data_IF_258876036771
#
_entry.id   IF_258876036771
#
_cell.length_a   1.000
_cell.length_b   1.000
_cell.length_c   1.000
_cell.angle_alpha   90.00
_cell.angle_beta   90.00
_cell.angle_gamma   90.00
#
_symmetry.space_group_name_H-M   'P 1'
#
loop_
_entity.id
_entity.type
_entity.pdbx_description
1 polymer ?
#
# COMPACT_ATOMS: atom_id res chain seq x y z
N UNK A 1 -40.49 -38.92 -61.99
CA UNK A 1 -39.74 -40.53 -62.41
C UNK A 1 -38.64 -40.44 -61.64
N UNK A 2 -38.74 -41.27 -60.75
CA UNK A 2 -38.48 -42.47 -59.70
C UNK A 2 -36.99 -42.81 -60.25
N UNK A 3 -36.75 -43.49 -58.85
CA UNK A 3 -35.00 -44.09 -58.16
C UNK A 3 -35.20 -45.36 -58.64
N UNK A 4 -34.40 -45.96 -59.28
CA UNK A 4 -33.76 -47.27 -58.78
C UNK A 4 -32.56 -47.92 -59.01
N UNK A 5 -31.73 -48.55 -58.49
CA UNK A 5 -31.20 -50.01 -58.74
C UNK A 5 -29.49 -49.33 -58.56
N UNK A 6 -28.90 -49.94 -58.17
CA UNK A 6 -28.66 -51.37 -57.19
C UNK A 6 -28.00 -52.35 -58.05
N UNK A 7 -26.97 -53.17 -58.12
CA UNK A 7 -26.26 -53.49 -56.64
C UNK A 7 -24.69 -53.99 -57.15
N UNK A 8 -23.98 -54.48 -56.60
CA UNK A 8 -22.74 -55.77 -56.81
C UNK A 8 -21.12 -55.52 -57.18
N UNK A 9 -20.31 -55.85 -56.73
CA UNK A 9 -19.90 -56.59 -55.60
C UNK A 9 -18.12 -56.37 -55.53
N UNK A 10 -17.44 -56.21 -54.12
CA UNK A 10 -16.49 -57.09 -53.20
C UNK A 10 -14.88 -57.27 -53.82
N UNK A 11 -14.27 -57.50 -52.62
CA UNK A 11 -14.29 -57.64 -51.36
C UNK A 11 -12.72 -56.88 -50.87
N UNK A 12 -12.85 -56.77 -49.33
CA UNK A 12 -11.48 -57.00 -48.90
C UNK A 12 -10.41 -55.83 -48.96
N UNK A 13 -10.28 -55.15 -47.33
CA UNK A 13 -9.37 -55.63 -46.17
C UNK A 13 -10.10 -55.03 -44.82
N UNK A 14 -10.32 -55.48 -43.66
CA UNK A 14 -10.41 -54.97 -42.29
C UNK A 14 -8.39 -55.08 -41.96
N UNK A 15 -7.98 -53.97 -42.24
CA UNK A 15 -6.82 -53.85 -41.16
C UNK A 15 -7.67 -52.95 -39.88
N UNK A 16 -7.37 -53.71 -38.43
CA UNK A 16 -7.73 -53.08 -37.31
C UNK A 16 -6.23 -53.35 -37.03
N UNK A 17 -5.92 -51.72 -37.18
CA UNK A 17 -5.08 -51.32 -36.03
C UNK A 17 -5.21 -50.62 -34.72
N UNK A 18 -5.04 -51.59 -34.06
CA UNK A 18 -5.09 -51.24 -32.02
C UNK A 18 -4.65 -49.75 -32.03
N UNK A 19 -5.24 -49.57 -30.92
CA UNK A 19 -5.33 -48.30 -29.86
C UNK A 19 -4.88 -47.14 -30.49
N UNK A 20 -6.10 -46.62 -30.50
CA UNK A 20 -6.54 -44.98 -30.33
C UNK A 20 -5.44 -44.21 -28.80
N UNK A 21 -4.19 -43.97 -29.68
CA UNK A 21 -3.50 -42.56 -28.59
C UNK A 21 -4.66 -41.63 -28.08
N UNK A 22 -5.37 -41.96 -27.04
CA UNK A 22 -6.20 -40.56 -26.75
C UNK A 22 -5.05 -39.19 -26.68
N UNK A 23 -5.30 -38.27 -28.14
CA UNK A 23 -3.95 -37.30 -27.70
C UNK A 23 -5.00 -36.19 -26.78
N UNK A 24 -4.83 -36.60 -25.61
CA UNK A 24 -5.42 -35.60 -24.11
C UNK A 24 -3.79 -35.27 -24.30
N UNK A 25 -4.26 -33.67 -24.85
CA UNK A 25 -3.42 -32.87 -24.62
C UNK A 25 -1.81 -32.53 -25.70
N UNK A 26 -2.43 -32.52 -26.77
CA UNK A 26 -1.47 -31.14 -27.51
C UNK A 26 -2.39 -30.40 -27.78
N UNK A 27 -1.96 -29.40 -26.92
CA UNK A 27 -2.65 -28.23 -26.74
C UNK A 27 -1.77 -26.94 -27.94
N UNK A 28 -2.96 -27.27 -29.01
CA UNK A 28 -2.99 -26.24 -30.30
C UNK A 28 -2.20 -24.67 -30.28
N UNK A 29 -0.92 -24.94 -31.01
CA UNK A 29 -0.09 -23.99 -30.69
C UNK A 29 -1.05 -22.18 -31.20
N UNK A 30 -1.81 -22.24 -31.18
CA UNK A 30 -3.06 -21.08 -31.12
C UNK A 30 -3.78 -20.65 -30.14
N UNK A 31 -3.25 -20.39 -28.89
CA UNK A 31 -3.60 -20.16 -27.69
C UNK A 31 -3.89 -18.82 -27.97
N UNK A 32 -4.97 -18.23 -27.99
CA UNK A 32 -5.39 -16.37 -27.46
C UNK A 32 -4.28 -16.26 -26.20
N UNK A 33 -3.39 -15.42 -26.10
CA UNK A 33 -2.71 -15.02 -25.29
C UNK A 33 -3.32 -14.23 -24.58
N UNK A 34 -3.78 -14.80 -23.34
CA UNK A 34 -4.75 -14.24 -21.94
C UNK A 34 -3.51 -13.40 -21.50
N UNK A 35 -3.84 -12.17 -20.77
CA UNK A 35 -2.42 -11.46 -19.92
C UNK A 35 -3.07 -11.37 -18.74
N UNK A 36 -2.72 -12.31 -17.99
CA UNK A 36 -3.12 -11.94 -16.47
C UNK A 36 -2.67 -11.24 -15.57
N UNK A 37 -1.27 -10.87 -16.51
CA UNK A 37 -0.11 -9.78 -15.49
C UNK A 37 -1.45 -8.84 -14.57
N UNK A 38 -2.11 -8.09 -15.42
CA UNK A 38 -3.11 -6.94 -14.87
C UNK A 38 -3.89 -7.46 -13.77
N UNK A 39 -4.23 -8.41 -13.63
CA UNK A 39 -4.72 -8.95 -12.65
C UNK A 39 -3.94 -9.08 -11.21
N UNK A 40 -2.55 -9.55 -11.26
CA UNK A 40 -1.63 -9.87 -10.48
C UNK A 40 -1.42 -8.33 -9.79
N UNK A 41 -1.02 -7.71 -10.95
CA UNK A 41 -0.34 -6.33 -10.48
C UNK A 41 -1.41 -5.95 -9.22
N UNK A 42 -2.90 -5.84 -10.03
CA UNK A 42 -4.08 -5.55 -8.99
C UNK A 42 -3.89 -6.29 -7.33
N UNK A 43 -4.02 -7.29 -7.51
CA UNK A 43 -3.74 -7.90 -6.23
C UNK A 43 -2.78 -7.28 -5.43
N UNK A 44 -1.64 -7.27 -6.12
CA UNK A 44 -0.57 -7.19 -5.45
C UNK A 44 -0.50 -5.97 -4.90
N UNK A 45 -0.52 -5.02 -5.76
CA UNK A 45 -1.17 -3.02 -5.00
C UNK A 45 -2.04 -3.39 -3.91
N UNK A 46 -3.43 -4.36 -4.30
CA UNK A 46 -4.66 -4.52 -3.06
C UNK A 46 -3.79 -5.22 -1.94
N UNK A 47 -2.92 -6.06 -1.78
CA UNK A 47 -1.85 -6.72 -0.43
C UNK A 47 -1.57 -6.10 -0.12
N UNK A 48 -0.73 -4.83 -0.43
CA UNK A 48 0.63 -4.05 0.09
C UNK A 48 -0.12 -2.94 0.67
N UNK A 49 -1.57 -2.49 -0.20
CA UNK A 49 -2.35 -1.30 0.57
C UNK A 49 -3.13 -1.87 1.95
N UNK A 50 -3.78 -3.43 1.76
CA UNK A 50 -3.56 -4.18 3.15
C UNK A 50 -2.85 -4.29 4.05
N UNK A 51 -1.65 -4.41 3.79
CA UNK A 51 -0.51 -4.54 4.79
C UNK A 51 0.12 -3.26 5.06
N UNK A 52 -0.09 -1.87 4.26
CA UNK A 52 0.08 -0.90 5.12
C UNK A 52 -0.95 -0.58 6.11
N UNK A 53 -2.23 -0.79 5.75
CA UNK A 53 -3.51 -0.05 6.74
C UNK A 53 -3.22 -1.17 7.52
N UNK A 54 -3.40 -2.43 7.63
CA UNK A 54 -3.30 -3.39 8.27
C UNK A 54 -2.66 -3.86 9.31
N UNK A 55 -1.46 -2.94 9.25
CA UNK A 55 -0.07 -3.81 10.06
C UNK A 55 -0.60 -3.61 11.81
N UNK A 56 -0.59 -2.37 11.73
CA UNK A 56 -0.81 -2.42 13.53
C UNK A 56 -2.15 -3.37 14.31
N UNK A 57 -2.81 -3.67 13.43
CA UNK A 57 -3.97 -4.82 14.02
C UNK A 57 -3.34 -6.29 14.27
N UNK A 58 -1.67 -6.34 12.90
CA UNK A 58 -1.41 -7.60 13.16
C UNK A 58 0.01 -7.95 14.35
N UNK A 59 0.52 -6.59 14.55
CA UNK A 59 1.78 -6.57 15.17
C UNK A 59 1.60 -6.24 16.36
N UNK A 60 1.26 -7.07 17.66
CA UNK A 60 0.95 -6.48 19.12
C UNK A 60 2.16 -5.77 19.37
N UNK A 61 3.31 -5.18 19.09
CA UNK A 61 4.72 -4.67 19.10
C UNK A 61 4.15 -3.06 18.08
N UNK A 62 3.20 -3.05 17.67
CA UNK A 62 2.99 -1.76 17.06
C UNK A 62 1.92 -0.79 17.91
N UNK A 63 2.91 -0.01 18.24
CA UNK A 63 2.02 1.20 19.17
C UNK A 63 0.94 2.09 17.77
N UNK A 64 0.08 2.27 18.58
CA UNK A 64 -1.29 2.69 18.30
C UNK A 64 -1.25 3.78 17.07
N UNK A 65 -1.59 4.17 16.16
CA UNK A 65 -1.51 5.22 14.86
C UNK A 65 -1.37 6.26 15.64
N UNK A 66 -2.22 6.33 16.68
CA UNK A 66 -2.03 7.87 18.10
C UNK A 66 -1.04 7.97 18.36
N UNK A 67 -0.43 6.90 19.03
CA UNK A 67 1.05 7.05 19.84
C UNK A 67 2.29 6.97 18.63
N UNK A 68 2.30 7.04 17.95
CA UNK A 68 2.92 7.50 16.51
C UNK A 68 3.13 8.74 16.51
N UNK A 69 1.75 10.14 16.70
CA UNK A 69 1.71 10.95 16.61
C UNK A 69 2.72 11.26 18.08
N UNK A 70 2.69 10.68 19.21
CA UNK A 70 3.77 11.21 20.39
C UNK A 70 4.98 11.02 20.48
N UNK A 71 5.23 9.54 20.32
CA UNK A 71 6.56 9.37 19.90
C UNK A 71 7.44 9.61 18.82
N UNK A 72 6.51 9.83 17.34
CA UNK A 72 7.04 10.49 16.65
C UNK A 72 8.26 9.44 15.74
N UNK A 73 8.11 8.30 16.11
CA UNK A 73 8.85 6.99 15.34
C UNK A 73 8.52 6.09 14.73
N UNK A 74 8.17 5.71 13.33
CA UNK A 74 7.63 4.63 12.90
C UNK A 74 8.36 3.64 12.92
N UNK A 75 7.49 2.33 13.56
CA UNK A 75 8.82 1.18 13.42
C UNK A 75 9.27 0.46 12.48
N UNK A 76 10.58 0.80 12.62
CA UNK A 76 11.50 0.02 11.73
C UNK A 76 11.27 -1.29 11.08
N UNK A 77 10.65 -2.38 11.37
CA UNK A 77 10.42 -3.44 10.80
C UNK A 77 9.21 -3.07 10.04
N UNK A 78 8.11 -1.68 10.39
CA UNK A 78 7.28 -2.13 9.45
C UNK A 78 7.81 -1.37 8.08
N UNK A 79 8.58 -0.43 8.12
CA UNK A 79 9.02 0.19 6.62
C UNK A 79 9.69 -0.77 6.32
N UNK A 80 10.23 -1.66 6.61
CA UNK A 80 11.44 -2.72 6.29
C UNK A 80 10.16 -3.46 5.12
N UNK A 81 9.63 -3.89 5.89
CA UNK A 81 8.60 -4.94 5.10
C UNK A 81 7.79 -4.45 4.00
N UNK A 82 7.18 -3.00 4.05
CA UNK A 82 6.94 -2.10 3.06
C UNK A 82 7.25 -2.22 2.16
N UNK A 83 8.99 -1.70 2.16
CA UNK A 83 10.17 -1.21 1.46
C UNK A 83 10.13 -2.77 0.51
N UNK A 84 10.30 -4.08 1.22
CA UNK A 84 10.47 -5.22 0.44
C UNK A 84 9.51 -5.23 -0.29
N UNK A 85 8.09 -5.75 0.03
CA UNK A 85 6.66 -5.48 -0.66
C UNK A 85 6.87 -4.72 -2.17
N UNK A 86 7.09 -3.66 -1.73
CA UNK A 86 7.30 -2.61 -3.15
C UNK A 86 8.68 -2.75 -4.30
N UNK A 87 9.74 -3.62 -3.40
CA UNK A 87 10.82 -3.86 -4.37
C UNK A 87 10.42 -5.36 -4.98
N UNK A 88 9.82 -6.07 -4.14
CA UNK A 88 9.13 -7.27 -5.09
C UNK A 88 8.46 -7.32 -6.84
N UNK A 89 7.04 -6.29 -6.23
CA UNK A 89 6.33 -5.49 -7.20
C UNK A 89 7.18 -5.21 -8.58
N UNK A 90 8.41 -4.02 -8.07
CA UNK A 90 9.41 -3.51 -8.91
C UNK A 90 9.89 -4.75 -9.45
N UNK A 91 10.61 -5.85 -9.02
CA UNK A 91 11.23 -6.50 -10.10
C UNK A 91 10.19 -7.60 -10.76
N UNK A 92 9.34 -7.54 -10.39
CA UNK A 92 7.99 -8.41 -10.81
C UNK A 92 7.41 -7.76 -12.26
N UNK A 93 7.72 -6.86 -12.34
CA UNK A 93 7.82 -5.59 -13.63
C UNK A 93 8.61 -5.52 -14.26
N UNK A 94 10.13 -5.80 -13.51
CA UNK A 94 11.40 -5.62 -14.59
C UNK A 94 11.27 -7.15 -15.11
N UNK A 95 10.99 -8.13 -14.58
CA UNK A 95 10.99 -10.02 -15.37
C UNK A 95 9.72 -10.04 -16.55
N UNK A 96 8.58 -9.40 -16.58
CA UNK A 96 7.44 -9.41 -16.83
C UNK A 96 7.83 -8.32 -18.58
N UNK A 97 9.28 -7.50 -18.21
CA UNK A 97 9.05 -6.34 -18.95
C UNK A 97 10.34 -6.76 -19.82
N UNK A 98 11.35 -7.89 -19.09
CA UNK A 98 12.24 -8.63 -20.08
C UNK A 98 11.68 -9.72 -20.75
N UNK A 99 10.55 -10.40 -19.98
CA UNK A 99 10.36 -11.56 -20.76
C UNK A 99 10.66 -12.94 -20.29
N UNK A 100 11.73 -12.94 -19.10
CA UNK A 100 12.63 -14.06 -18.67
C UNK A 100 11.80 -14.90 -18.10
N UNK A 101 11.06 -16.02 -18.45
CA UNK A 101 10.59 -17.05 -17.64
C UNK A 101 11.16 -17.55 -16.79
N UNK A 102 12.38 -18.29 -16.96
CA UNK A 102 13.36 -18.30 -16.03
C UNK A 102 13.58 -17.45 -13.90
N UNK A 103 13.48 -16.05 -14.34
CA UNK A 103 13.75 -15.30 -13.55
C UNK A 103 12.42 -15.02 -12.90
N UNK A 104 11.28 -14.93 -13.85
CA UNK A 104 9.75 -14.89 -13.18
C UNK A 104 9.70 -15.78 -12.17
N UNK A 105 10.01 -17.11 -12.76
CA UNK A 105 9.62 -18.31 -12.17
C UNK A 105 10.22 -18.92 -10.68
N UNK A 106 11.94 -18.21 -10.76
CA UNK A 106 12.80 -17.79 -9.28
C UNK A 106 12.26 -16.76 -8.27
N UNK A 107 11.45 -16.04 -9.21
CA UNK A 107 10.86 -14.61 -8.29
C UNK A 107 9.78 -14.95 -7.61
N UNK A 108 9.00 -15.82 -8.07
CA UNK A 108 7.69 -16.24 -7.63
C UNK A 108 8.09 -17.29 -6.39
N UNK A 109 8.94 -18.40 -6.93
CA UNK A 109 9.24 -18.96 -5.54
C UNK A 109 9.72 -18.73 -4.47
N UNK A 110 10.92 -17.70 -4.48
CA UNK A 110 11.54 -16.82 -3.21
C UNK A 110 9.92 -15.51 -2.76
N UNK A 111 9.63 -15.31 -3.92
CA UNK A 111 8.23 -14.31 -3.23
C UNK A 111 7.46 -15.27 -2.14
N UNK A 112 7.29 -16.67 -2.73
CA UNK A 112 6.07 -17.30 -2.20
C UNK A 112 6.62 -17.82 -0.93
N UNK A 113 7.82 -18.89 -0.86
CA UNK A 113 8.63 -18.92 0.51
C UNK A 113 8.69 -17.81 1.29
N UNK A 114 8.92 -16.70 0.95
CA UNK A 114 9.11 -15.75 2.04
C UNK A 114 7.82 -14.98 2.65
N UNK A 115 6.88 -15.01 1.74
CA UNK A 115 5.61 -14.16 2.58
C UNK A 115 4.79 -16.02 3.00
N UNK A 116 4.73 -16.74 2.94
CA UNK A 116 4.56 -17.97 3.69
C UNK A 116 5.51 -18.29 5.00
N UNK A 117 6.90 -17.90 4.99
CA UNK A 117 7.71 -18.16 6.35
C UNK A 117 6.87 -16.88 7.14
N UNK A 118 6.82 -15.52 6.36
CA UNK A 118 6.90 -14.78 7.51
C UNK A 118 5.54 -14.55 8.13
N UNK A 119 4.26 -15.13 7.24
CA UNK A 119 3.18 -15.10 7.47
C UNK A 119 2.67 -15.87 8.30
N UNK A 120 3.12 -17.39 8.19
CA UNK A 120 3.06 -18.60 9.52
C UNK A 120 3.35 -18.27 10.90
N UNK A 121 4.99 -17.52 10.60
CA UNK A 121 6.02 -17.44 11.65
C UNK A 121 4.86 -16.41 13.05
N UNK A 122 3.92 -15.23 12.07
CA UNK A 122 3.44 -14.61 12.54
C UNK A 122 1.56 -15.18 13.42
N UNK A 123 1.21 -15.65 11.84
CA UNK A 123 0.19 -16.91 12.59
C UNK A 123 0.05 -18.01 13.82
N UNK A 124 1.47 -17.86 14.18
CA UNK A 124 1.73 -19.10 14.89
C UNK A 124 2.41 -18.40 16.53
N UNK A 125 2.74 -16.99 16.19
CA UNK A 125 3.17 -16.25 17.75
C UNK A 125 2.34 -16.13 18.94
N UNK A 126 2.49 -16.22 19.54
CA UNK A 126 1.48 -16.33 21.00
C UNK A 126 0.90 -14.91 20.74
N UNK A 127 1.77 -13.84 20.63
CA UNK A 127 1.05 -12.55 20.77
C UNK A 127 -0.27 -12.47 19.89
N UNK A 128 -0.24 -13.10 18.66
CA UNK A 128 -1.39 -13.04 18.25
C UNK A 128 -2.35 -12.89 18.53
N UNK A 129 -3.54 -11.86 18.51
CA UNK A 129 -5.14 -11.73 18.72
C UNK A 129 -5.79 -12.57 17.73
N UNK A 130 -7.06 -12.69 17.64
CA UNK A 130 -8.39 -13.12 17.31
C UNK A 130 -8.68 -12.91 15.83
N UNK A 131 -8.33 -10.92 15.96
CA UNK A 131 -8.43 -10.54 14.87
C UNK A 131 -7.34 -10.16 14.23
N UNK A 132 -6.66 -9.96 14.54
CA UNK A 132 -4.96 -10.11 13.87
C UNK A 132 -5.12 -11.71 12.73
N UNK A 133 -5.10 -12.64 13.47
CA UNK A 133 -5.46 -14.18 13.13
C UNK A 133 -6.52 -14.06 11.85
N UNK A 134 -7.76 -13.26 11.61
CA UNK A 134 -8.67 -13.39 10.89
C UNK A 134 -7.70 -12.40 9.81
N UNK A 135 -7.42 -11.24 9.75
CA UNK A 135 -6.75 -10.20 9.36
C UNK A 135 -5.31 -11.12 8.48
N UNK A 136 -5.00 -11.77 8.86
CA UNK A 136 -3.50 -12.06 8.05
C UNK A 136 -4.33 -13.50 6.92
N UNK A 137 -5.61 -14.69 7.66
CA UNK A 137 -6.25 -15.05 6.79
C UNK A 137 -6.45 -14.55 5.52
N UNK A 138 -7.69 -13.15 5.57
CA UNK A 138 -7.72 -12.53 4.63
C UNK A 138 -6.12 -12.01 3.47
N UNK A 139 -5.09 -11.23 4.13
CA UNK A 139 -3.57 -11.46 3.44
C UNK A 139 -3.53 -12.38 3.07
N UNK A 140 -3.61 -14.21 3.28
CA UNK A 140 -3.08 -14.99 2.88
C UNK A 140 -3.65 -15.35 1.56
N UNK A 141 -5.35 -15.41 1.81
CA UNK A 141 -5.86 -15.41 0.70
C UNK A 141 -6.01 -14.65 -1.11
N UNK A 142 -5.24 -13.28 -0.45
CA UNK A 142 -5.32 -12.48 -1.37
C UNK A 142 -4.37 -13.09 -2.19
N UNK A 143 -2.74 -13.18 -1.31
CA UNK A 143 -1.60 -13.55 -2.01
C UNK A 143 -1.56 -14.69 -2.66
N UNK A 144 -2.24 -15.61 -2.22
CA UNK A 144 -2.55 -17.03 -2.36
C UNK A 144 -3.08 -16.76 -4.13
N UNK A 145 -4.12 -16.04 -4.03
CA UNK A 145 -5.23 -15.71 -5.61
C UNK A 145 -3.81 -14.98 -6.61
N UNK A 146 -3.32 -13.79 -5.97
CA UNK A 146 -1.76 -13.39 -6.57
C UNK A 146 -0.81 -14.24 -7.38
N UNK A 147 -0.20 -15.15 -6.44
CA UNK A 147 0.63 -16.53 -6.93
C UNK A 147 -0.16 -17.75 -7.79
N UNK A 148 -0.96 -17.93 -7.69
CA UNK A 148 -2.23 -18.66 -8.76
C UNK A 148 -2.33 -17.86 -10.19
N UNK A 149 -2.75 -16.37 -9.95
CA UNK A 149 -2.58 -15.66 -11.43
C UNK A 149 -1.21 -15.76 -11.98
N UNK A 150 0.10 -15.57 -10.80
CA UNK A 150 1.45 -15.43 -11.56
C UNK A 150 1.54 -16.57 -12.07
N UNK A 151 1.67 -17.47 -11.65
CA UNK A 151 1.31 -19.38 -12.35
C UNK A 151 0.88 -19.47 -13.42
N UNK A 152 -0.38 -18.90 -13.21
CA UNK A 152 -1.17 -19.35 -14.84
C UNK A 152 -0.74 -18.23 -16.09
N UNK A 153 -0.17 -16.81 -15.71
CA UNK A 153 1.05 -16.69 -16.20
C UNK A 153 1.90 -16.97 -17.21
N UNK A 154 2.59 -17.59 -16.00
CA UNK A 154 4.05 -18.05 -16.33
C UNK A 154 3.74 -19.51 -17.26
N UNK A 155 2.89 -20.43 -17.01
CA UNK A 155 1.84 -21.02 -18.14
C UNK A 155 1.75 -20.74 -19.25
N UNK A 156 0.90 -19.90 -19.14
CA UNK A 156 0.40 -19.50 -20.45
C UNK A 156 1.49 -18.76 -21.44
N UNK A 157 2.63 -18.17 -20.38
CA UNK A 157 3.57 -17.57 -21.94
C UNK A 157 3.27 -16.08 -21.63
N UNK A 158 4.35 -15.05 -22.15
CA UNK A 158 4.73 -14.02 -22.06
C UNK A 158 3.98 -13.19 -23.86
N UNK A 159 2.99 -12.19 -24.02
CA UNK A 159 2.89 -11.80 -24.78
C UNK A 159 4.09 -11.32 -25.88
N UNK A 160 3.98 -10.87 -27.32
CA UNK A 160 5.28 -10.10 -27.85
C UNK A 160 5.28 -8.07 -27.35
N UNK A 161 6.46 -8.10 -27.39
CA UNK A 161 7.36 -7.26 -27.00
C UNK A 161 6.33 -5.51 -27.94
N UNK A 162 5.72 -5.68 -28.79
CA UNK A 162 4.95 -5.18 -29.53
C UNK A 162 4.33 -5.40 -30.25
N UNK A 163 2.47 -5.35 -30.26
CA UNK A 163 1.66 -6.23 -30.88
C UNK A 163 1.45 -5.13 -31.86
N UNK A 164 1.53 -5.12 -33.29
CA UNK A 164 1.03 -5.25 -34.64
C UNK A 164 -0.35 -4.65 -34.93
N UNK A 165 -1.14 -5.71 -33.79
CA UNK A 165 -2.35 -6.07 -33.85
C UNK A 165 -3.69 -4.76 -33.22
N UNK A 166 -2.33 -3.69 -33.07
CA UNK A 166 -3.63 -2.86 -31.95
C UNK A 166 -3.84 -2.81 -30.66
N UNK A 167 -3.72 -4.53 -30.31
CA UNK A 167 -3.72 -5.08 -29.11
C UNK A 167 -3.04 -4.27 -27.80
N UNK A 168 -1.86 -3.96 -28.08
CA UNK A 168 -0.72 -3.46 -27.28
C UNK A 168 0.39 -4.95 -27.04
N UNK A 169 1.31 -4.49 -26.74
CA UNK A 169 2.18 -5.46 -26.62
C UNK A 169 2.59 -5.72 -24.97
N UNK A 170 3.64 -6.20 -24.18
CA UNK A 170 3.75 -6.09 -22.91
C UNK A 170 3.70 -4.52 -22.22
N UNK A 171 4.57 -3.62 -23.29
CA UNK A 171 5.07 -2.44 -22.78
C UNK A 171 3.30 -2.00 -22.68
N UNK A 172 2.37 -2.41 -23.54
CA UNK A 172 1.26 -1.18 -23.60
C UNK A 172 0.62 -0.72 -21.88
N UNK A 173 -0.03 -0.30 -21.58
CA UNK A 173 -0.20 0.46 -20.12
C UNK A 173 -1.56 -1.16 -20.30
N UNK A 174 -1.97 -1.77 -19.34
CA UNK A 174 -3.01 -2.59 -18.84
C UNK A 174 -4.47 -2.31 -19.27
N UNK A 175 -4.61 -0.92 -18.90
CA UNK A 175 -5.97 -0.18 -19.15
C UNK A 175 -5.82 0.22 -20.23
N UNK A 176 -4.66 0.12 -20.92
CA UNK A 176 -4.89 0.73 -22.46
C UNK A 176 -5.44 -0.15 -23.41
N UNK A 177 -5.56 -1.08 -23.15
CA UNK A 177 -5.50 -2.31 -24.07
C UNK A 177 -7.20 -2.46 -24.50
N UNK A 178 -7.81 -1.97 -23.63
CA UNK A 178 -9.16 -1.85 -23.91
C UNK A 178 -10.26 -0.48 -23.69
N UNK A 179 -11.03 -0.19 -24.84
CA UNK A 179 -11.36 1.09 -24.43
C UNK A 179 -12.66 1.04 -23.48
N UNK A 180 -12.65 1.12 -22.11
CA UNK A 180 -13.78 0.89 -21.23
C UNK A 180 -13.57 1.54 -20.01
N UNK A 181 -14.51 2.14 -19.60
CA UNK A 181 -14.70 3.19 -18.91
C UNK A 181 -13.99 2.87 -16.99
N UNK A 182 -13.75 1.37 -16.80
CA UNK A 182 -13.34 0.59 -16.05
C UNK A 182 -11.60 0.77 -16.28
N UNK A 183 -11.18 0.80 -17.37
CA UNK A 183 -9.87 0.88 -18.05
C UNK A 183 -10.07 2.69 -17.74
N UNK A 184 -10.55 3.27 -18.15
CA UNK A 184 -10.31 4.79 -17.66
C UNK A 184 -9.89 4.98 -16.16
N UNK A 185 -10.97 4.72 -15.61
CA UNK A 185 -11.18 4.99 -14.20
C UNK A 185 -9.68 4.06 -13.68
N UNK A 186 -9.24 3.26 -13.94
CA UNK A 186 -7.86 2.55 -13.67
C UNK A 186 -7.27 3.21 -13.72
N UNK A 187 -7.02 3.76 -15.05
CA UNK A 187 -5.52 4.42 -15.46
C UNK A 187 -5.58 6.03 -14.60
N UNK A 188 -6.44 6.50 -14.50
CA UNK A 188 -7.01 7.81 -13.81
C UNK A 188 -6.44 7.60 -12.08
N UNK A 189 -7.10 6.84 -11.33
CA UNK A 189 -6.30 6.51 -10.69
C UNK A 189 -4.75 5.90 -10.39
N UNK A 190 -4.69 5.04 -11.11
CA UNK A 190 -2.99 5.21 -11.60
C UNK A 190 -2.31 6.40 -11.66
N UNK A 191 -2.14 7.26 -12.51
CA UNK A 191 -1.76 8.27 -12.38
C UNK A 191 -2.44 9.28 -11.54
N UNK A 192 -2.77 9.10 -10.58
CA UNK A 192 -3.35 9.77 -9.75
C UNK A 192 -2.40 9.44 -7.96
N UNK A 193 -1.98 8.34 -7.80
CA UNK A 193 -0.79 7.69 -7.44
C UNK A 193 0.80 8.07 -8.11
N UNK A 194 1.18 9.42 -6.56
CA UNK A 194 2.65 9.61 -6.98
C UNK A 194 3.69 9.06 -7.13
N UNK A 195 4.19 9.20 -8.44
CA UNK A 195 5.63 8.44 -8.62
C UNK A 195 5.29 7.25 -9.30
N UNK A 196 4.24 6.69 -8.78
CA UNK A 196 4.11 4.82 -9.68
C UNK A 196 4.04 5.09 -11.13
N UNK A 197 3.41 5.98 -11.72
CA UNK A 197 3.38 5.65 -13.05
C UNK A 197 4.87 6.41 -13.78
N UNK A 198 5.82 7.53 -13.05
CA UNK A 198 6.79 7.81 -13.85
C UNK A 198 7.96 6.40 -13.59
N UNK A 199 7.71 5.78 -12.20
CA UNK A 199 8.64 4.82 -11.90
C UNK A 199 8.45 3.50 -13.26
N UNK A 200 7.33 3.29 -13.23
CA UNK A 200 6.64 2.20 -13.93
C UNK A 200 7.80 2.97 -15.50
N UNK A 201 7.18 4.08 -16.25
CA UNK A 201 7.73 4.87 -17.44
C UNK A 201 9.40 4.33 -17.20
N UNK A 202 10.19 4.90 -16.50
CA UNK A 202 11.79 4.48 -16.48
C UNK A 202 12.06 3.36 -16.29
N UNK A 203 11.37 2.06 -15.78
CA UNK A 203 11.60 0.69 -15.47
C UNK A 203 11.94 0.34 -16.75
N UNK A 204 10.44 0.63 -17.67
CA UNK A 204 9.85 0.49 -18.86
C UNK A 204 10.97 0.65 -19.87
N UNK A 205 11.87 1.94 -19.70
CA UNK A 205 12.57 2.69 -20.74
C UNK A 205 14.44 1.56 -20.46
N UNK A 206 14.55 1.54 -19.48
CA UNK A 206 15.85 0.72 -18.94
C UNK A 206 15.66 -0.48 -19.10
N UNK A 207 14.51 -1.07 -19.00
CA UNK A 207 14.72 -2.62 -19.47
C UNK A 207 14.58 -3.20 -21.06
N UNK A 208 13.98 -2.02 -21.71
CA UNK A 208 13.75 -2.32 -23.36
C UNK A 208 14.43 -1.57 -23.96
N UNK A 209 15.08 -2.41 -25.04
CA UNK A 209 15.96 -2.28 -26.12
C UNK A 209 15.16 -0.88 -27.06
N UNK A 210 15.63 0.33 -26.94
CA UNK A 210 14.78 1.71 -27.34
C UNK A 210 16.36 2.19 -27.84
N UNK A 211 15.70 2.67 -29.15
CA UNK A 211 16.63 3.93 -29.64
C UNK A 211 16.35 5.59 -29.19
N UNK A 212 15.52 5.69 -28.37
CA UNK A 212 14.46 7.25 -27.95
C UNK A 212 15.29 7.05 -26.45
N UNK A 213 16.19 8.31 -26.16
CA UNK A 213 16.40 8.98 -25.33
C UNK A 213 15.27 8.90 -23.53
N UNK A 214 15.56 9.00 -22.96
CA UNK A 214 14.62 9.23 -21.80
C UNK A 214 13.79 10.07 -21.74
N UNK A 215 13.60 10.97 -21.84
CA UNK A 215 12.97 12.29 -21.94
C UNK A 215 11.87 12.27 -23.49
N UNK A 216 12.49 11.94 -24.63
CA UNK A 216 11.34 11.41 -26.16
C UNK A 216 10.63 10.49 -25.40
N UNK A 217 11.05 9.39 -24.56
CA UNK A 217 10.34 7.98 -23.94
C UNK A 217 9.44 8.45 -22.95
N UNK A 218 9.39 9.36 -21.97
CA UNK A 218 8.59 10.39 -21.63
C UNK A 218 7.58 10.60 -21.81
N UNK A 219 8.06 11.42 -22.93
CA UNK A 219 7.07 12.30 -24.13
C UNK A 219 6.12 11.24 -24.97
N UNK A 220 6.76 10.22 -25.30
CA UNK A 220 5.65 9.20 -25.78
C UNK A 220 4.48 8.67 -25.25
N UNK A 221 4.96 8.10 -23.93
CA UNK A 221 4.21 7.98 -22.85
C UNK A 221 3.09 9.08 -21.86
N UNK A 222 3.11 10.02 -22.20
CA UNK A 222 2.62 11.23 -22.10
C UNK A 222 1.19 11.81 -23.41
N UNK A 223 1.74 11.59 -23.98
CA UNK A 223 1.35 11.98 -25.40
C UNK A 223 0.08 10.31 -25.47
N UNK A 224 0.61 9.21 -25.34
CA UNK A 224 -0.25 7.95 -25.62
C UNK A 224 -1.64 7.89 -24.58
N UNK A 225 -0.90 8.61 -22.89
CA UNK A 225 -1.81 8.71 -22.26
C UNK A 225 -2.82 9.20 -22.41
N UNK A 226 -2.93 10.66 -22.99
CA UNK A 226 -3.33 11.41 -23.24
C UNK A 226 -4.55 11.43 -24.46
N UNK A 227 -3.96 10.58 -24.91
CA UNK A 227 -4.78 10.08 -26.53
C UNK A 227 -5.68 9.09 -26.12
N UNK A 228 -5.25 8.11 -25.38
CA UNK A 228 -6.26 7.11 -24.60
C UNK A 228 -7.48 7.69 -24.05
N UNK A 229 -6.93 8.73 -22.87
CA UNK A 229 -8.40 9.62 -22.20
C UNK A 229 -9.07 10.34 -23.41
N UNK A 230 -8.53 11.04 -24.03
CA UNK A 230 -9.54 11.65 -25.15
C UNK A 230 -10.30 10.48 -25.66
N UNK A 231 -9.66 9.47 -26.25
CA UNK A 231 -10.45 8.27 -26.78
C UNK A 231 -12.08 7.68 -25.69
N UNK A 232 -11.46 7.63 -24.85
CA UNK A 232 -12.17 6.99 -23.53
C UNK A 232 -13.49 8.19 -23.66
N UNK A 233 -13.02 9.31 -23.41
CA UNK A 233 -14.32 10.27 -23.41
C UNK A 233 -14.90 10.56 -24.98
N UNK A 234 -14.53 10.32 -26.09
CA UNK A 234 -15.29 10.17 -27.79
C UNK A 234 -15.86 9.10 -27.18
N UNK A 235 -15.90 7.84 -26.93
CA UNK A 235 -16.29 6.61 -26.30
C UNK A 235 -17.56 6.62 -25.42
N UNK A 236 -17.12 7.52 -24.26
CA UNK A 236 -18.30 8.03 -23.57
C UNK A 236 -19.25 8.93 -23.79
N UNK A 237 -19.35 9.38 -25.26
CA UNK A 237 -20.05 10.32 -26.08
C UNK A 237 -20.81 10.06 -27.35
N UNK A 238 -20.20 8.69 -27.66
CA UNK A 238 -20.73 8.28 -28.81
C UNK A 238 -22.21 7.73 -29.17
N UNK A 239 -22.98 7.07 -27.95
CA UNK A 239 -24.47 7.02 -27.94
C UNK A 239 -25.02 8.56 -27.55
N UNK A 240 -24.71 10.11 -27.80
CA UNK A 240 -25.22 11.03 -27.38
C UNK A 240 -25.47 11.96 -28.42
N UNK A 241 -26.87 12.43 -28.12
CA UNK A 241 -27.14 13.62 -29.46
C UNK A 241 -26.30 15.12 -28.94
N UNK A 242 -26.50 15.76 -30.61
CA UNK A 242 -25.62 17.13 -30.25
C UNK A 242 -27.12 17.58 -29.19
N UNK A 243 -27.09 18.35 -28.05
CA UNK A 243 -27.93 19.29 -26.97
C UNK A 243 -28.33 18.35 -26.02
N UNK A 244 -28.06 17.27 -26.29
CA UNK A 244 -28.33 16.10 -25.00
C UNK A 244 -28.08 16.74 -23.80
N UNK A 245 -29.35 16.65 -22.59
CA UNK A 245 -28.74 17.22 -21.58
C UNK A 245 -28.04 16.16 -20.48
N UNK A 246 -26.67 16.70 -20.21
CA UNK A 246 -25.88 15.72 -19.11
C UNK A 246 -26.74 14.79 -17.62
N UNK A 247 -26.49 14.24 -17.91
CA UNK A 247 -27.14 13.57 -16.38
C UNK A 247 -26.94 13.99 -15.11
N UNK A 248 -28.15 13.94 -14.64
CA UNK A 248 -27.53 14.51 -13.16
C UNK A 248 -27.03 14.03 -12.04
N UNK A 249 -26.09 12.66 -12.41
CA UNK A 249 -25.70 12.16 -11.69
C UNK A 249 -24.07 12.29 -12.06
N UNK A 250 -24.01 12.93 -13.40
CA UNK A 250 -22.31 14.17 -13.62
C UNK A 250 -22.44 14.79 -12.97
N UNK A 251 -23.51 15.64 -12.79
CA UNK A 251 -23.46 17.34 -12.34
C UNK A 251 -22.82 17.30 -11.55
N UNK A 252 -23.85 16.53 -10.45
CA UNK A 252 -23.69 16.18 -8.86
C UNK A 252 -22.22 15.43 -9.01
N UNK A 253 -21.82 14.59 -9.20
CA UNK A 253 -19.93 13.65 -8.84
C UNK A 253 -19.26 14.68 -9.21
N UNK A 254 -19.24 15.16 -10.38
CA UNK A 254 -18.43 15.91 -10.64
C UNK A 254 -18.26 17.68 -10.15
N UNK A 255 -19.63 18.31 -9.70
CA UNK A 255 -19.41 19.54 -9.45
C UNK A 255 -19.75 20.18 -8.27
N UNK A 256 -20.48 18.96 -7.48
CA UNK A 256 -21.03 18.88 -5.69
C UNK A 256 -19.80 18.16 -5.10
N UNK A 257 -19.16 16.86 -5.68
CA UNK A 257 -17.87 16.57 -5.29
C UNK A 257 -16.68 17.47 -5.30
N UNK A 258 -16.16 17.85 -6.20
CA UNK A 258 -15.26 18.72 -6.38
C UNK A 258 -15.36 20.14 -5.49
N UNK A 259 -16.59 20.27 -5.33
CA UNK A 259 -17.08 21.58 -4.13
C UNK A 259 -16.87 21.03 -2.94
N UNK A 260 -17.63 19.92 -2.38
CA UNK A 260 -17.31 19.63 -1.18
C UNK A 260 -16.05 19.43 -0.25
N UNK A 261 -15.03 18.25 -1.49
CA UNK A 261 -13.50 18.47 -1.57
C UNK A 261 -12.66 19.96 -1.22
N UNK A 262 -13.34 20.79 -2.29
CA UNK A 262 -12.27 22.05 -1.84
C UNK A 262 -12.87 22.61 -0.54
N UNK A 263 -14.11 22.39 -0.05
CA UNK A 263 -14.73 22.68 1.41
C UNK A 263 -13.58 22.17 2.81
N UNK A 264 -13.53 20.55 2.54
CA UNK A 264 -12.62 20.04 2.68
C UNK A 264 -11.10 20.38 3.25
N UNK A 265 -10.99 20.81 2.12
CA UNK A 265 -9.72 21.19 2.42
C UNK A 265 -9.24 22.81 2.83
N UNK A 266 -10.39 23.02 2.91
CA UNK A 266 -10.45 24.72 3.33
C UNK A 266 -10.02 24.30 5.03
N UNK A 267 -11.62 23.68 5.51
CA UNK A 267 -11.77 23.68 6.94
C UNK A 267 -11.10 22.65 7.62
N UNK A 268 -10.65 21.23 7.04
CA UNK A 268 -10.11 20.15 8.09
C UNK A 268 -8.71 20.89 8.55
N UNK A 269 -7.91 21.03 7.93
CA UNK A 269 -6.37 21.69 8.50
C UNK A 269 -6.74 23.09 9.77
N UNK A 270 -7.64 23.78 9.36
CA UNK A 270 -8.30 24.56 10.62
C UNK A 270 -8.57 23.99 11.61
N UNK A 271 -9.55 23.06 11.64
CA UNK A 271 -9.89 22.08 12.59
C UNK A 271 -9.14 21.53 13.55
N UNK A 272 -8.31 20.65 12.87
CA UNK A 272 -6.68 20.03 13.01
C UNK A 272 -6.20 20.79 14.06
N UNK A 273 -5.27 22.38 13.23
CA UNK A 273 -4.99 23.16 14.00
C UNK A 273 -5.39 23.70 14.86
N UNK A 274 -6.84 23.56 14.86
CA UNK A 274 -7.28 24.38 16.30
C UNK A 274 -7.78 23.39 17.39
N UNK A 275 -7.88 22.26 17.39
CA UNK A 275 -7.94 21.09 18.20
C UNK A 275 -6.67 20.69 18.90
N UNK A 276 -5.29 20.54 18.18
CA UNK A 276 -4.05 20.53 18.42
C UNK A 276 -2.76 20.69 18.84
N UNK A 277 -3.43 22.18 19.62
CA UNK A 277 -2.88 23.26 19.86
C UNK A 277 -1.90 22.14 21.27
N UNK A 278 -0.96 21.87 21.45
CA UNK A 278 -0.54 21.97 23.01
C UNK A 278 -0.83 22.78 23.86
N UNK A 279 -0.68 24.00 23.70
CA UNK A 279 -0.78 25.06 24.68
C UNK A 279 -2.45 24.25 25.90
N UNK A 280 -3.06 23.45 25.13
CA UNK A 280 -3.86 22.73 25.92
C UNK A 280 -3.54 21.99 26.96
N UNK A 281 -2.66 21.20 27.08
CA UNK A 281 -2.01 20.31 28.31
C UNK A 281 -1.29 21.24 28.85
N UNK A 282 -1.75 20.37 30.16
CA UNK A 282 -0.88 20.84 31.17
C UNK A 282 0.07 19.47 31.31
N UNK A 283 1.37 20.01 31.35
CA UNK A 283 2.63 19.74 30.91
C UNK A 283 2.60 18.80 32.66
N UNK A 284 2.82 17.78 32.47
CA UNK A 284 3.00 16.47 33.46
C UNK A 284 4.28 16.87 34.13
N UNK A 285 4.89 16.28 35.21
CA UNK A 285 6.19 16.24 35.94
C UNK A 285 6.57 14.59 35.89
N UNK A 286 7.72 14.77 34.46
CA UNK A 286 8.10 13.23 34.06
C UNK A 286 8.99 13.23 35.54
N UNK A 287 9.55 13.92 35.76
CA UNK A 287 10.70 13.40 37.11
C UNK A 287 11.20 14.15 37.72
N UNK A 288 11.20 14.20 38.61
CA UNK A 288 12.36 15.68 40.01
C UNK A 288 13.14 15.04 40.25
N UNK A 289 14.24 16.05 40.59
CA UNK A 289 15.30 15.34 41.50
C UNK A 289 15.65 16.70 42.07
N UNK A 290 16.16 16.30 43.66
CA UNK A 290 16.87 17.14 44.39
C UNK A 290 18.05 16.70 44.03
N UNK A 291 18.87 17.67 44.52
CA UNK A 291 20.44 17.90 45.26
C UNK A 291 21.28 18.37 45.97
N UNK A 292 21.30 17.90 46.98
CA UNK A 292 22.22 19.23 48.16
C UNK A 292 23.48 18.92 47.93
N UNK A 293 23.50 20.61 47.90
CA UNK A 293 25.91 20.14 47.57
C UNK A 293 26.86 21.00 48.96
N UNK A 294 27.23 20.65 49.82
CA UNK A 294 28.13 21.13 50.60
C UNK A 294 29.24 22.12 50.18
N UNK A 295 29.45 22.77 50.43
CA UNK A 295 30.44 23.67 49.66
C UNK A 295 31.19 24.55 51.00
N UNK A 296 32.65 24.47 51.08
CA UNK A 296 33.74 25.61 51.89
C UNK A 296 33.62 27.04 51.34
N UNK A 297 33.35 28.15 51.92
CA UNK A 297 33.32 29.30 51.30
C UNK A 297 34.71 30.02 50.51
N UNK A 298 34.68 30.23 49.26
CA UNK A 298 36.25 30.83 49.19
C UNK A 298 36.25 32.38 49.56
N UNK A 299 37.17 32.99 50.52
CA UNK A 299 37.11 33.82 50.99
C UNK A 299 35.51 34.85 51.51
N UNK A 300 34.79 34.36 52.19
CA UNK A 300 33.65 34.82 52.52
C UNK A 300 32.29 35.45 52.25
N UNK A 301 32.71 35.53 50.61
CA UNK A 301 31.38 35.83 49.96
C UNK A 301 30.46 34.81 49.85
N UNK A 302 29.27 35.46 49.71
CA UNK A 302 28.32 34.18 49.91
C UNK A 302 27.62 34.03 48.64
N UNK A 303 28.45 32.61 47.94
CA UNK A 303 27.62 32.17 46.73
C UNK A 303 29.33 31.75 45.98
N UNK A 304 30.20 31.55 46.27
CA UNK A 304 31.32 31.24 45.43
C UNK A 304 32.12 30.48 46.32
N UNK A 305 31.86 29.16 46.36
CA UNK A 305 32.50 27.72 47.12
C UNK A 305 33.38 27.21 45.88
N UNK A 306 34.55 27.07 46.97
CA UNK A 306 36.06 26.69 46.34
C UNK A 306 36.04 25.40 46.19
N UNK A 307 35.44 24.02 46.98
CA UNK A 307 35.21 22.59 46.91
C UNK A 307 33.93 22.79 47.30
N UNK A 308 33.05 22.14 46.44
CA UNK A 308 31.85 22.19 46.44
C UNK A 308 31.17 20.35 46.02
N UNK A 309 30.63 20.17 47.07
CA UNK A 309 30.19 18.15 47.45
C UNK A 309 28.72 18.11 47.06
N UNK A 310 28.42 18.05 45.68
CA UNK A 310 26.69 17.96 45.41
C UNK A 310 26.36 16.36 45.63
N UNK A 311 25.36 15.97 46.89
CA UNK A 311 24.70 14.58 46.55
C UNK A 311 23.72 14.49 46.42
N UNK A 312 23.21 13.47 45.79
CA UNK A 312 21.76 13.71 45.07
C UNK A 312 20.82 13.24 46.33
N UNK A 313 19.96 14.19 46.66
CA UNK A 313 19.17 13.91 48.00
C UNK A 313 17.78 12.99 47.47
N UNK A 314 17.54 13.39 46.69
CA UNK A 314 16.26 12.74 45.80
C UNK A 314 16.32 12.43 44.13
N UNK A 315 16.04 11.15 43.28
CA UNK A 315 16.03 10.79 42.20
C UNK A 315 14.59 10.10 42.10
N UNK A 316 13.53 11.19 41.37
CA UNK A 316 11.95 10.64 40.94
C UNK A 316 11.93 10.35 39.81
N UNK A 317 11.75 9.41 39.52
CA UNK A 317 11.14 8.86 37.89
C UNK A 317 10.21 7.79 37.91
N UNK A 318 9.00 7.56 37.20
CA UNK A 318 8.36 6.40 37.21
C UNK A 318 7.51 5.49 37.43
N UNK A 319 7.82 5.64 39.10
CA UNK A 319 7.28 4.57 39.94
C UNK A 319 6.87 5.49 41.46
N UNK A 320 6.02 6.31 41.42
CA UNK A 320 5.41 7.34 42.61
C UNK A 320 4.01 7.25 42.62
N UNK A 321 3.12 7.09 43.69
CA UNK A 321 1.59 7.67 43.79
C UNK A 321 1.41 8.89 43.46
N UNK A 322 1.46 9.79 42.25
CA UNK A 322 1.35 10.47 42.29
C UNK A 322 -0.51 11.00 42.77
N UNK A 323 -0.41 11.93 43.60
CA UNK A 323 -2.09 11.99 44.26
C UNK A 323 -2.43 13.53 43.59
N UNK A 324 -3.47 13.62 43.12
CA UNK A 324 -3.90 15.02 42.77
C UNK A 324 -4.52 16.08 43.83
N UNK A 325 -3.53 16.73 44.09
CA UNK A 325 -3.90 17.96 45.56
C UNK A 325 -5.58 17.88 46.08
N UNK A 326 -5.95 17.04 47.02
CA UNK A 326 -6.99 16.62 47.67
C UNK A 326 -7.03 17.73 48.76
N UNK A 327 -6.79 19.04 48.50
CA UNK A 327 -7.12 20.34 49.47
C UNK A 327 -8.52 20.49 49.93
N UNK A 328 -8.83 20.91 51.10
CA UNK A 328 -10.64 20.89 51.13
C UNK A 328 -11.20 22.59 50.90
N UNK A 329 -11.26 22.63 49.17
CA UNK A 329 -11.14 23.09 48.24
C UNK A 329 -11.11 25.01 48.35
N UNK A 330 -9.52 25.17 48.71
CA UNK A 330 -9.14 26.50 48.88
C UNK A 330 -7.79 26.43 48.88
N UNK A 331 -7.07 27.10 48.03
CA UNK A 331 -5.19 27.14 47.59
C UNK A 331 -5.47 28.17 48.35
N UNK A 332 -4.24 28.07 48.82
CA UNK A 332 -3.50 29.26 49.45
C UNK A 332 -3.36 30.49 49.21
N UNK A 333 -4.11 31.90 49.75
CA UNK A 333 -4.52 33.27 49.27
C UNK A 333 -3.14 33.51 48.41
N UNK A 334 -3.61 34.12 47.57
CA UNK A 334 -2.89 34.41 46.11
C UNK A 334 -2.43 33.39 45.14
N UNK A 335 -2.65 31.90 45.22
CA UNK A 335 -2.44 30.95 44.41
C UNK A 335 -3.72 30.57 43.70
N UNK A 336 -4.73 30.82 43.83
CA UNK A 336 -6.18 30.65 43.77
C UNK A 336 -6.67 31.52 42.13
N UNK A 337 -5.73 32.50 41.92
CA UNK A 337 -5.85 33.60 40.58
C UNK A 337 -5.22 32.64 39.58
N UNK A 338 -4.26 32.17 39.49
CA UNK A 338 -2.93 31.56 38.98
C UNK A 338 -3.29 30.58 38.24
N UNK A 339 -3.81 29.29 39.23
CA UNK A 339 -3.64 27.92 39.21
C UNK A 339 -4.95 27.30 39.53
N UNK A 340 -5.57 26.22 38.68
CA UNK A 340 -6.58 25.38 39.38
C UNK A 340 -6.09 24.28 39.79
N UNK A 341 -7.08 23.73 40.62
CA UNK A 341 -6.75 22.28 41.80
C UNK A 341 -5.69 21.02 40.70
N UNK A 342 -6.61 20.90 39.62
CA UNK A 342 -5.95 20.10 38.50
C UNK A 342 -4.59 20.90 37.90
N UNK A 343 -4.11 21.44 37.91
CA UNK A 343 -2.66 21.83 37.86
C UNK A 343 -2.01 21.53 38.44
N UNK A 344 -2.37 20.78 40.24
CA UNK A 344 -1.49 21.28 41.31
C UNK A 344 -1.50 19.23 41.83
N UNK A 345 -0.21 18.80 41.73
CA UNK A 345 0.18 17.52 41.80
C UNK A 345 0.53 17.53 43.18
N UNK A 346 0.19 16.97 44.18
CA UNK A 346 1.29 16.35 45.42
C UNK A 346 2.13 15.29 44.91
N UNK A 347 3.53 15.66 44.93
CA UNK A 347 4.64 14.74 45.50
C UNK A 347 4.62 14.36 46.99
N UNK A 348 4.48 13.09 47.18
CA UNK A 348 4.55 12.70 48.48
C UNK A 348 6.39 12.05 48.65
N UNK A 349 6.81 12.51 49.44
CA UNK A 349 8.12 12.26 49.45
C UNK A 349 8.42 11.53 50.71
N UNK A 350 8.51 10.13 50.67
CA UNK A 350 8.32 8.82 51.37
C UNK A 350 10.16 8.60 51.88
#
# INVERSE_FOLDING_TARGET
MQQSGGDEAGPSNEISVSQGLQLGAVESHWRTETDYYAATVALDFLSFAFVALFYQSVMSSAQSLSDITDERVVPVDYLGVLILLFLFMVLDRLFYTLGLHLGKALLLWAQMALFYYYTFSLFWSPFSSSSARNQLRLLMLMKTASFALSALQLRSGYPPRASFRGAGGRHAFIFMRYVNTWGYLGLQVFCGLPFIYELRAVLDWSCTPTTLKLFDWLKLEDISTSLYFVTCDRYGREGRQLGDRQPRYMKFCQGTLLFLGLLVLLWVPLIVFSSGNPTYRVPGVAGFYLNASIGSMANGDMGDFQARMTFPLFVGGERQLQRQWVGNGTLPAGMGDQYTDDQLELLCVA
#
